data_IF_586805730297
#
_entry.id   IF_586805730297
#
_cell.length_a   1.000
_cell.length_b   1.000
_cell.length_c   1.000
_cell.angle_alpha   90.00
_cell.angle_beta   90.00
_cell.angle_gamma   90.00
#
_symmetry.space_group_name_H-M   'P 1'
#
loop_
_entity.id
_entity.type
_entity.pdbx_description
1 polymer ?
#
# COMPACT_ATOMS: atom_id res chain seq x y z
N UNK A 1 -6.82 22.08 -17.84
CA UNK A 1 -7.04 22.04 -16.58
C UNK A 1 -7.54 21.06 -16.24
N UNK A 2 -8.67 20.65 -15.94
CA UNK A 2 -8.74 19.51 -15.23
C UNK A 2 -9.04 18.41 -15.67
N UNK A 3 -8.80 17.64 -16.89
CA UNK A 3 -8.28 16.63 -17.53
C UNK A 3 -6.83 16.28 -16.95
N UNK A 4 -6.36 17.09 -16.68
CA UNK A 4 -4.90 17.32 -16.91
C UNK A 4 -5.06 16.81 -15.19
N UNK A 5 -5.17 17.47 -13.91
CA UNK A 5 -5.57 17.23 -12.58
C UNK A 5 -6.18 16.19 -12.63
N UNK A 6 -7.15 15.54 -13.28
CA UNK A 6 -7.57 14.08 -12.89
C UNK A 6 -6.67 12.80 -13.30
N UNK A 7 -5.69 13.45 -14.71
CA UNK A 7 -4.70 12.20 -15.22
C UNK A 7 -3.40 12.56 -13.96
N UNK A 8 -3.14 13.32 -13.16
CA UNK A 8 -2.14 13.40 -12.16
C UNK A 8 -2.85 12.55 -10.79
N UNK A 9 -3.72 13.10 -10.37
CA UNK A 9 -4.53 12.02 -9.78
C UNK A 9 -4.51 10.49 -9.69
N UNK A 10 -5.32 10.19 -10.96
CA UNK A 10 -5.01 9.07 -11.31
C UNK A 10 -4.17 8.14 -11.25
N UNK A 11 -3.14 8.66 -12.42
CA UNK A 11 -1.61 8.30 -12.32
C UNK A 11 -0.48 8.34 -11.26
N UNK A 12 -1.08 9.42 -9.91
CA UNK A 12 -0.23 8.89 -8.83
C UNK A 12 -1.23 8.22 -7.90
N UNK A 13 -2.69 7.80 -7.65
CA UNK A 13 -2.97 7.13 -7.00
C UNK A 13 -2.57 5.30 -7.64
N UNK A 14 -2.00 5.24 -8.52
CA UNK A 14 -1.51 3.74 -9.40
C UNK A 14 -0.03 4.10 -9.10
N UNK A 15 0.66 4.99 -8.98
CA UNK A 15 2.41 5.41 -8.38
C UNK A 15 2.90 4.73 -7.30
N UNK A 16 1.48 4.97 -6.27
CA UNK A 16 1.70 4.62 -5.17
C UNK A 16 1.87 2.95 -4.69
N UNK A 17 1.32 2.50 -6.05
CA UNK A 17 1.12 0.41 -5.94
C UNK A 17 2.66 0.47 -6.20
N UNK A 18 3.71 1.02 -6.83
CA UNK A 18 5.08 1.00 -7.21
C UNK A 18 5.84 0.88 -6.07
N UNK A 19 5.73 1.80 -5.37
CA UNK A 19 6.65 1.60 -3.21
C UNK A 19 7.11 0.91 -3.45
N UNK A 20 6.05 -0.41 -3.47
CA UNK A 20 6.95 -1.81 -2.67
C UNK A 20 8.32 -2.22 -3.59
N UNK A 21 8.56 -1.82 -4.44
CA UNK A 21 9.34 -2.08 -5.19
C UNK A 21 11.05 -1.60 -5.10
N UNK A 22 10.81 0.00 -4.83
CA UNK A 22 11.86 0.66 -4.17
C UNK A 22 12.50 0.52 -3.21
N UNK A 23 13.76 0.36 -3.45
CA UNK A 23 15.21 0.29 -2.16
C UNK A 23 15.84 1.44 -2.68
N UNK A 24 16.35 2.34 -1.23
CA UNK A 24 16.92 3.19 -1.15
C UNK A 24 18.73 2.81 -0.28
N UNK A 25 19.34 2.07 -1.30
CA UNK A 25 20.66 1.95 -0.60
C UNK A 25 21.71 3.04 0.15
N UNK A 26 21.22 4.17 -0.59
CA UNK A 26 21.84 5.80 -0.32
C UNK A 26 21.47 6.00 1.25
N UNK A 27 20.29 5.33 1.63
CA UNK A 27 19.47 6.03 2.62
C UNK A 27 20.04 4.67 4.15
N UNK A 28 20.40 5.47 5.54
CA UNK A 28 20.36 4.37 6.46
C UNK A 28 19.63 3.98 6.60
N UNK A 29 18.11 3.30 6.23
CA UNK A 29 17.32 2.74 6.22
C UNK A 29 17.11 2.30 4.97
N UNK A 30 17.31 1.45 3.94
CA UNK A 30 17.01 1.53 2.85
C UNK A 30 15.43 0.70 2.25
N UNK A 31 15.33 -0.01 3.07
CA UNK A 31 14.07 -0.80 2.87
C UNK A 31 12.85 0.04 3.57
N UNK A 32 13.10 1.29 4.71
CA UNK A 32 11.79 2.11 5.04
C UNK A 32 11.54 3.56 4.22
N UNK A 33 12.97 3.84 4.26
CA UNK A 33 12.80 5.82 4.63
C UNK A 33 13.03 6.54 2.99
N UNK A 34 13.47 5.64 2.40
CA UNK A 34 12.95 5.89 0.81
C UNK A 34 11.89 6.01 0.22
N UNK A 35 10.70 4.98 1.01
CA UNK A 35 9.61 4.75 0.52
C UNK A 35 7.96 5.20 0.69
N UNK A 36 8.77 5.57 2.39
CA UNK A 36 7.83 6.15 3.08
C UNK A 36 7.93 7.93 2.62
N UNK A 37 9.31 8.42 2.13
CA UNK A 37 9.46 9.71 1.42
C UNK A 37 8.21 9.61 0.26
N UNK A 38 8.33 8.90 -0.79
CA UNK A 38 8.50 8.78 -1.85
C UNK A 38 6.21 8.77 -1.45
N UNK A 39 6.25 7.85 -0.94
CA UNK A 39 4.72 7.88 -0.31
C UNK A 39 4.14 8.97 -0.27
N UNK A 40 4.70 9.50 1.28
CA UNK A 40 4.19 11.22 1.22
C UNK A 40 4.26 12.22 0.22
N UNK A 41 5.54 12.32 -0.71
CA UNK A 41 5.56 13.49 -2.04
C UNK A 41 4.33 12.69 -3.05
N UNK A 42 3.80 11.38 -3.31
CA UNK A 42 3.46 11.32 -4.37
C UNK A 42 1.82 11.46 -3.33
N UNK A 43 1.45 11.67 -2.39
CA UNK A 43 0.45 11.82 -1.52
C UNK A 43 -0.35 13.32 -1.37
N UNK A 44 0.99 13.85 -1.18
CA UNK A 44 0.84 15.65 -1.02
C UNK A 44 0.46 15.97 -2.56
N UNK A 45 1.03 15.73 -3.83
CA UNK A 45 1.22 16.43 -4.95
C UNK A 45 -1.09 15.48 -5.52
N UNK A 46 -0.88 14.33 -5.59
CA UNK A 46 -2.39 14.11 -5.79
C UNK A 46 -2.98 14.48 -4.78
N UNK A 47 -3.46 14.65 -4.02
CA UNK A 47 -4.22 15.39 -2.65
C UNK A 47 -4.38 17.19 -3.00
N UNK A 48 -3.15 17.70 -3.48
CA UNK A 48 -3.18 18.81 -3.65
C UNK A 48 -3.59 19.28 -4.97
N UNK A 49 -3.53 18.42 -5.96
CA UNK A 49 -4.47 18.39 -7.41
C UNK A 49 -6.01 18.01 -7.15
N UNK A 50 -6.08 17.45 -6.47
CA UNK A 50 -7.44 16.73 -5.80
C UNK A 50 -8.34 17.94 -5.05
N UNK A 51 -7.61 18.84 -4.53
CA UNK A 51 -8.71 19.93 -3.91
C UNK A 51 -8.78 21.09 -4.49
N UNK A 52 -7.79 21.21 -5.63
CA UNK A 52 -8.15 21.91 -6.74
C UNK A 52 -9.20 21.37 -7.51
N UNK A 53 -9.47 20.09 -7.97
CA UNK A 53 -10.66 19.70 -8.54
C UNK A 53 -11.64 19.34 -7.86
N UNK A 54 -11.90 19.45 -6.25
CA UNK A 54 -12.84 19.30 -5.40
C UNK A 54 -13.53 21.28 -5.42
N UNK A 55 -12.33 21.53 -5.68
CA UNK A 55 -13.43 23.77 -5.46
C UNK A 55 -13.68 23.71 -6.98
N UNK A 56 -13.27 23.39 -7.94
CA UNK A 56 -13.46 23.20 -9.36
C UNK A 56 -14.70 23.07 -9.43
N UNK A 57 -15.25 21.66 -9.11
CA UNK A 57 -16.57 20.88 -9.28
C UNK A 57 -17.06 20.35 -8.48
N UNK A 58 -18.23 20.29 -7.79
CA UNK A 58 -18.94 19.72 -7.02
C UNK A 58 -18.69 17.91 -7.08
N UNK A 59 -18.85 17.63 -8.26
CA UNK A 59 -18.58 16.54 -8.68
C UNK A 59 -17.45 15.36 -7.74
N UNK A 60 -16.42 16.41 -8.02
CA UNK A 60 -15.27 15.76 -7.16
C UNK A 60 -14.93 15.90 -5.35
N UNK A 61 -15.91 16.36 -5.15
CA UNK A 61 -16.30 16.50 -3.59
C UNK A 61 -16.15 15.15 -2.82
N UNK A 62 -16.02 14.94 -1.70
CA UNK A 62 -16.37 13.31 -1.12
C UNK A 62 -17.54 12.76 -0.72
N UNK A 63 -18.34 11.78 -1.00
CA UNK A 63 -19.68 11.73 -0.49
C UNK A 63 -19.54 11.29 0.77
N UNK A 64 -20.23 12.18 1.49
CA UNK A 64 -20.72 11.14 2.83
C UNK A 64 -20.88 9.96 2.68
N UNK A 65 -20.19 9.13 3.72
CA UNK A 65 -20.03 7.65 4.30
C UNK A 65 -19.36 7.62 5.45
N UNK A 66 -20.11 6.89 6.36
CA UNK A 66 -19.86 6.79 7.74
C UNK A 66 -18.57 6.32 8.01
N UNK A 67 -18.07 5.66 6.45
CA UNK A 67 -16.21 5.91 6.99
C UNK A 67 -15.22 6.79 7.03
N UNK A 68 -15.62 8.20 6.70
CA UNK A 68 -15.29 9.47 6.55
C UNK A 68 -15.40 9.97 7.53
N UNK A 69 -16.42 10.43 8.75
CA UNK A 69 -16.31 10.43 10.34
C UNK A 69 -15.81 9.83 11.25
N UNK A 70 -15.39 8.58 10.63
CA UNK A 70 -14.97 7.58 11.34
C UNK A 70 -13.63 7.51 11.71
N UNK A 71 -13.08 7.71 10.33
CA UNK A 71 -11.90 8.01 10.28
C UNK A 71 -11.19 8.77 10.65
N UNK A 72 -11.98 9.99 10.28
CA UNK A 72 -11.90 11.39 11.04
C UNK A 72 -11.65 11.51 12.84
N UNK A 73 -12.72 11.04 13.21
CA UNK A 73 -12.55 10.69 14.48
C UNK A 73 -11.86 9.77 15.15
N UNK A 74 -11.45 8.62 14.45
CA UNK A 74 -10.09 7.88 14.79
C UNK A 74 -8.44 8.91 15.13
N UNK A 75 -8.43 9.56 13.39
CA UNK A 75 -7.38 10.79 13.20
C UNK A 75 -6.90 11.28 14.56
N UNK A 76 -8.23 12.10 14.95
CA UNK A 76 -8.63 13.28 15.71
C UNK A 76 -8.04 12.34 17.20
N UNK A 77 -8.86 11.72 17.66
CA UNK A 77 -8.34 10.58 18.94
C UNK A 77 -6.85 10.75 19.40
N UNK A 78 -6.60 9.72 18.08
CA UNK A 78 -4.86 9.15 17.85
C UNK A 78 -4.04 11.03 18.04
N UNK A 79 -4.63 11.76 17.63
CA UNK A 79 -3.63 13.23 17.48
C UNK A 79 -3.79 14.00 19.06
N UNK A 80 -4.82 13.94 19.63
CA UNK A 80 -5.13 14.02 21.08
C UNK A 80 -3.78 12.93 21.84
N UNK A 81 -4.18 11.96 22.21
CA UNK A 81 -3.53 10.95 22.60
C UNK A 81 -1.84 11.06 22.23
N UNK A 82 -1.67 11.52 21.36
CA UNK A 82 -0.04 11.59 21.02
C UNK A 82 0.30 13.14 20.90
N UNK A 83 -0.11 14.15 21.24
CA UNK A 83 0.03 15.40 21.56
C UNK A 83 0.27 15.19 23.41
N UNK A 84 -0.73 14.33 24.27
CA UNK A 84 -0.42 13.92 26.08
C UNK A 84 0.19 13.06 26.13
N UNK A 85 0.99 12.61 24.96
CA UNK A 85 1.74 10.99 25.21
C UNK A 85 3.04 11.93 26.21
N UNK A 86 4.01 10.43 26.44
CA UNK A 86 5.20 10.73 27.25
C UNK A 86 6.12 11.38 26.07
N UNK A 87 6.77 11.13 24.84
CA UNK A 87 7.70 11.98 23.58
C UNK A 87 6.66 12.51 22.50
N UNK A 88 5.55 13.54 22.77
CA UNK A 88 4.77 13.96 21.40
C UNK A 88 5.73 14.08 20.23
N UNK A 89 7.04 14.54 20.11
CA UNK A 89 7.43 14.77 18.97
C UNK A 89 7.90 13.18 18.44
N UNK A 90 8.37 12.45 19.06
CA UNK A 90 8.41 10.81 18.55
C UNK A 90 7.48 9.77 18.01
N UNK A 91 6.50 10.34 19.12
CA UNK A 91 4.71 9.62 18.28
C UNK A 91 4.26 10.35 17.20
N UNK A 92 4.57 11.70 17.30
CA UNK A 92 3.97 12.52 15.62
C UNK A 92 4.75 12.18 14.27
N UNK A 93 6.44 12.12 14.94
CA UNK A 93 7.07 12.30 13.60
C UNK A 93 7.80 10.97 13.45
N UNK A 94 7.69 9.84 14.57
CA UNK A 94 8.46 8.79 14.81
C UNK A 94 10.18 8.91 14.56
N UNK A 95 10.98 7.75 13.82
CA UNK A 95 12.07 7.76 13.57
C UNK A 95 12.39 7.49 12.28
N UNK A 96 13.49 7.14 11.55
CA UNK A 96 13.74 6.73 10.37
C UNK A 96 13.32 5.29 10.01
N UNK A 97 14.02 4.46 11.15
CA UNK A 97 14.15 3.03 11.32
C UNK A 97 12.41 2.86 10.47
N UNK A 98 11.17 3.05 11.40
CA UNK A 98 9.98 2.83 11.39
C UNK A 98 8.97 3.80 10.29
N UNK A 99 9.20 5.27 10.61
CA UNK A 99 8.29 6.53 10.04
C UNK A 99 6.70 6.14 9.58
N UNK A 100 6.53 5.40 10.86
CA UNK A 100 4.69 5.09 10.79
C UNK A 100 4.54 6.08 12.11
N UNK A 101 4.87 7.69 12.22
CA UNK A 101 4.42 8.36 13.02
C UNK A 101 3.14 8.98 12.89
N UNK A 102 2.34 9.68 13.51
CA UNK A 102 0.87 10.66 12.94
C UNK A 102 0.98 11.07 11.75
N UNK A 103 2.06 11.44 11.08
CA UNK A 103 2.13 12.45 10.37
C UNK A 103 1.99 11.42 9.33
N UNK A 104 2.26 9.94 9.18
CA UNK A 104 2.19 8.58 8.56
C UNK A 104 0.58 8.25 8.13
N UNK A 105 -0.22 8.64 9.45
CA UNK A 105 -1.49 8.49 9.58
C UNK A 105 -2.29 9.38 8.40
N UNK A 106 -1.93 10.65 8.86
CA UNK A 106 -2.55 11.71 7.81
C UNK A 106 -2.06 11.29 6.72
N UNK A 107 -0.78 11.01 5.93
CA UNK A 107 -0.99 10.82 4.70
C UNK A 107 -1.91 9.53 4.31
N UNK A 108 -1.83 8.53 4.92
CA UNK A 108 -3.15 7.36 5.02
C UNK A 108 -4.17 7.73 4.68
N UNK A 109 -4.91 9.28 5.82
CA UNK A 109 -6.06 9.59 5.47
C UNK A 109 -6.39 10.52 4.12
N UNK A 110 -5.17 11.29 4.03
CA UNK A 110 -5.18 12.23 2.82
C UNK A 110 -5.93 10.90 1.54
N UNK A 111 -4.05 10.44 1.45
CA UNK A 111 -4.68 8.79 0.56
C UNK A 111 -5.93 8.48 0.37
N UNK A 112 -6.62 8.14 1.58
CA UNK A 112 -7.97 7.36 1.53
C UNK A 112 -8.98 8.23 0.98
N UNK A 113 -9.13 9.79 1.08
CA UNK A 113 -10.31 10.76 1.08
C UNK A 113 -9.63 10.97 -0.40
N UNK A 114 -8.43 10.76 -1.63
CA UNK A 114 -8.43 10.96 -2.91
C UNK A 114 -8.62 9.50 -3.36
N UNK A 115 -8.66 8.46 -2.94
CA UNK A 115 -9.05 6.92 -3.46
C UNK A 115 -10.54 7.33 -3.49
N UNK A 116 -11.11 7.31 -2.03
CA UNK A 116 -12.43 7.15 -2.47
C UNK A 116 -13.36 8.30 -3.32
N UNK A 117 -12.36 9.31 -4.08
CA UNK A 117 -12.64 9.74 -5.47
C UNK A 117 -12.20 9.53 -6.56
N UNK A 118 -11.22 8.57 -6.46
CA UNK A 118 -10.86 7.98 -7.79
C UNK A 118 -11.35 6.97 -8.44
N UNK A 119 -11.49 5.88 -7.18
CA UNK A 119 -12.02 4.77 -7.39
C UNK A 119 -13.46 4.42 -7.08
N UNK A 120 -14.20 4.66 -8.03
CA UNK A 120 -16.10 5.18 -8.30
C UNK A 120 -16.56 3.84 -8.72
N UNK A 121 -16.42 3.74 -10.00
CA UNK A 121 -16.32 2.36 -10.76
C UNK A 121 -15.43 1.41 -10.81
N UNK A 122 -16.49 0.34 -10.82
CA UNK A 122 -15.82 -0.90 -10.43
C UNK A 122 -14.62 -1.59 -11.21
N UNK A 123 -14.81 -1.27 -12.99
CA UNK A 123 -13.59 -1.21 -13.37
C UNK A 123 -12.62 -1.06 -12.85
N UNK A 124 -12.20 0.32 -12.35
CA UNK A 124 -11.01 0.81 -11.61
C UNK A 124 -10.46 0.27 -10.36
N UNK A 125 -11.42 -0.27 -9.31
CA UNK A 125 -11.26 -1.21 -8.46
C UNK A 125 -10.37 -2.79 -8.93
N UNK A 126 -11.67 -3.26 -10.07
CA UNK A 126 -10.81 -4.05 -10.83
C UNK A 126 -8.37 -4.00 -11.47
N UNK A 127 -8.45 -2.45 -11.78
CA UNK A 127 -7.32 -2.14 -12.54
C UNK A 127 -6.94 -1.87 -11.41
N UNK A 128 -7.30 -1.15 -10.44
CA UNK A 128 -6.08 -1.26 -9.15
C UNK A 128 -5.34 -2.19 -8.63
N UNK A 129 -6.55 -3.39 -7.98
CA UNK A 129 -6.36 -4.89 -7.83
C UNK A 129 -5.43 -5.69 -8.42
N UNK A 130 -5.44 -5.60 -9.78
CA UNK A 130 -4.68 -6.07 -10.77
C UNK A 130 -3.28 -5.57 -10.59
N UNK A 131 -3.41 -4.02 -11.00
CA UNK A 131 -1.81 -3.35 -10.66
C UNK A 131 -1.09 -3.91 -9.94
N UNK A 132 -1.49 -3.91 -8.05
CA UNK A 132 -1.01 -4.33 -7.31
C UNK A 132 -0.83 -5.43 -6.80
N UNK A 133 -1.31 -6.88 -7.72
CA UNK A 133 -1.17 -8.11 -8.17
C UNK A 133 -0.22 -8.30 -8.94
N UNK A 134 0.28 -7.32 -9.32
CA UNK A 134 1.58 -7.26 -10.53
C UNK A 134 2.43 -6.91 -10.07
N UNK A 135 2.48 -6.10 -9.01
CA UNK A 135 4.28 -5.79 -8.35
C UNK A 135 3.65 -6.62 -7.37
N UNK A 136 3.07 -7.17 -6.34
CA UNK A 136 3.15 -8.58 -5.61
C UNK A 136 3.55 -9.49 -5.93
N UNK A 137 3.30 -9.33 -7.75
CA UNK A 137 4.05 -10.95 -8.06
C UNK A 137 5.65 -10.63 -8.00
N UNK A 138 5.88 -9.21 -8.58
CA UNK A 138 6.90 -8.79 -8.89
C UNK A 138 8.31 -9.10 -7.53
N UNK A 139 7.03 -8.68 -6.44
CA UNK A 139 8.16 -9.15 -4.90
C UNK A 139 8.25 -10.69 -4.87
N UNK A 140 7.45 -11.30 -4.79
CA UNK A 140 7.17 -12.85 -4.29
C UNK A 140 8.12 -13.07 -5.31
N UNK A 141 8.62 -13.15 -6.24
CA UNK A 141 9.16 -13.54 -7.39
C UNK A 141 10.87 -13.49 -7.13
N UNK A 142 11.32 -11.92 -6.63
CA UNK A 142 12.39 -10.94 -6.03
C UNK A 142 12.81 -11.67 -5.03
N UNK A 143 11.98 -12.02 -3.57
CA UNK A 143 12.58 -13.09 -2.99
C UNK A 143 12.24 -14.11 -3.25
N UNK A 144 12.21 -14.98 -3.76
CA UNK A 144 13.09 -16.23 -4.27
C UNK A 144 13.81 -16.20 -5.49
N UNK A 145 14.13 -15.28 -5.69
CA UNK A 145 15.51 -15.05 -6.16
C UNK A 145 16.35 -14.52 -5.52
N UNK A 146 16.11 -13.96 -4.36
CA UNK A 146 17.44 -14.13 -3.09
C UNK A 146 17.17 -14.88 -2.56
N UNK A 147 16.58 -16.09 -2.33
CA UNK A 147 16.37 -16.97 -1.42
C UNK A 147 16.97 -18.28 -2.43
N UNK A 148 16.89 -18.32 -3.45
CA UNK A 148 18.21 -19.14 -4.42
C UNK A 148 19.54 -18.76 -4.22
N UNK A 149 19.81 -17.76 -4.15
CA UNK A 149 21.20 -17.11 -3.85
C UNK A 149 21.60 -16.28 -5.24
N UNK A 150 20.63 -16.24 -6.59
CA UNK A 150 20.51 -15.32 -7.37
C UNK A 150 20.68 -13.57 -7.19
N UNK A 151 20.50 -13.26 -6.21
CA UNK A 151 20.78 -11.72 -5.74
C UNK A 151 21.32 -12.15 -4.28
N UNK A 152 22.03 -11.08 -3.97
CA UNK A 152 22.49 -10.33 -2.58
C UNK A 152 21.48 -10.52 -1.76
N UNK A 153 21.47 -10.78 -0.10
CA UNK A 153 20.15 -10.95 0.34
C UNK A 153 20.06 -11.81 1.50
N UNK A 154 19.80 -13.05 0.72
CA UNK A 154 19.09 -14.64 1.31
C UNK A 154 19.88 -15.02 2.03
N UNK A 155 19.32 -15.47 3.25
CA UNK A 155 20.07 -15.75 4.34
C UNK A 155 19.23 -16.65 5.53
N UNK A 156 17.77 -17.21 4.77
CA UNK A 156 17.17 -17.76 6.14
C UNK A 156 15.56 -17.27 5.76
N UNK A 157 14.57 -16.63 5.93
CA UNK A 157 13.39 -16.11 5.78
C UNK A 157 12.96 -15.09 4.66
N UNK A 158 11.98 -15.31 3.18
CA UNK A 158 12.12 -14.03 2.41
C UNK A 158 11.77 -12.93 2.98
N UNK A 159 12.16 -11.97 2.38
CA UNK A 159 11.82 -10.41 2.93
C UNK A 159 11.71 -9.46 1.78
N UNK A 160 12.46 -9.79 0.38
CA UNK A 160 12.37 -9.04 -0.47
C UNK A 160 12.69 -8.01 -0.68
N UNK A 161 12.14 -6.93 -1.86
CA UNK A 161 12.34 -5.76 -1.38
C UNK A 161 11.54 -5.41 -0.17
N UNK A 162 10.71 -6.11 0.44
CA UNK A 162 10.36 -5.12 1.75
C UNK A 162 11.19 -5.33 3.11
N UNK A 163 12.22 -5.78 2.71
CA UNK A 163 13.55 -5.78 3.80
C UNK A 163 12.64 -6.58 5.17
N UNK A 164 11.90 -6.94 5.56
CA UNK A 164 11.47 -7.78 6.69
C UNK A 164 10.44 -8.76 6.06
N UNK A 165 10.65 -10.29 6.90
CA UNK A 165 10.03 -10.87 6.56
C UNK A 165 8.59 -10.84 7.16
N UNK A 166 8.33 -10.24 8.00
CA UNK A 166 6.96 -10.32 8.46
C UNK A 166 6.15 -9.00 7.88
N UNK A 167 6.85 -8.00 7.53
CA UNK A 167 6.44 -6.98 5.96
C UNK A 167 5.40 -8.03 5.08
N UNK A 168 6.51 -8.69 4.50
CA UNK A 168 6.27 -9.83 3.55
C UNK A 168 5.47 -10.65 3.66
N UNK A 169 5.06 -11.26 5.04
CA UNK A 169 4.37 -12.07 5.22
C UNK A 169 2.65 -11.47 5.09
N UNK A 170 2.78 -10.55 5.61
CA UNK A 170 1.19 -9.67 5.87
C UNK A 170 0.74 -8.95 4.14
N UNK A 171 2.19 -8.56 3.79
CA UNK A 171 2.05 -8.39 2.45
C UNK A 171 1.30 -9.44 1.68
N UNK A 172 2.15 -10.35 1.44
CA UNK A 172 0.95 -11.96 0.88
C UNK A 172 0.02 -11.92 1.32
N UNK A 173 -0.46 -12.10 2.64
CA UNK A 173 -1.71 -12.24 3.17
C UNK A 173 -3.12 -11.31 2.48
N UNK A 174 -2.56 -10.44 2.71
CA UNK A 174 -3.50 -9.08 2.19
C UNK A 174 -3.80 -9.43 0.34
N UNK A 175 -2.70 -9.77 -0.73
CA UNK A 175 -2.52 -10.25 -1.78
C UNK A 175 -3.36 -11.15 -2.11
N UNK A 176 -3.33 -12.63 -1.32
CA UNK A 176 -4.04 -13.66 -1.72
C UNK A 176 -5.71 -12.85 -1.19
N UNK A 177 -6.02 -12.76 -0.12
CA UNK A 177 -7.28 -12.17 -0.19
C UNK A 177 -8.17 -11.65 -1.69
N UNK A 178 -7.17 -10.93 -2.20
CA UNK A 178 -7.41 -9.85 -3.18
C UNK A 178 -7.55 -11.07 -4.29
N UNK A 179 -6.42 -12.02 -4.64
CA UNK A 179 -6.93 -12.85 -5.48
C UNK A 179 -7.78 -14.05 -5.32
N UNK A 180 -8.49 -14.33 -4.55
CA UNK A 180 -9.48 -15.05 -4.05
C UNK A 180 -10.66 -14.37 -4.14
N UNK A 181 -10.55 -12.72 -4.25
CA UNK A 181 -11.46 -12.07 -4.33
C UNK A 181 -12.08 -11.75 -6.05
N UNK A 182 -10.93 -11.96 -6.65
CA UNK A 182 -10.75 -11.65 -8.28
C UNK A 182 -11.09 -12.64 -8.80
N UNK A 183 -10.64 -14.00 -8.23
CA UNK A 183 -11.06 -15.05 -8.64
C UNK A 183 -12.33 -15.56 -8.70
N UNK A 184 -12.97 -15.35 -7.74
CA UNK A 184 -14.51 -15.21 -7.60
C UNK A 184 -15.98 -14.41 -8.43
N UNK A 185 -15.06 -13.33 -8.85
CA UNK A 185 -15.63 -12.35 -9.50
C UNK A 185 -15.45 -12.24 -10.79
N UNK A 186 -14.27 -12.95 -11.35
CA UNK A 186 -14.15 -13.37 -13.06
C UNK A 186 -15.06 -14.18 -13.61
N UNK A 187 -15.42 -14.03 -14.99
CA UNK A 187 -15.67 -14.72 -15.23
C UNK A 187 -15.14 -15.98 -16.23
N UNK A 188 -13.93 -15.03 -16.51
CA UNK A 188 -12.54 -15.61 -17.82
C UNK A 188 -11.88 -16.94 -17.06
N UNK A 189 -11.90 -17.80 -17.77
CA UNK A 189 -11.50 -19.30 -16.96
C UNK A 189 -9.70 -19.15 -17.17
N UNK A 190 -9.49 -18.04 -18.02
CA UNK A 190 -7.27 -18.41 -17.97
C UNK A 190 -8.03 -16.72 -16.79
N UNK A 191 -8.23 -16.10 -16.91
CA UNK A 191 -7.85 -14.67 -15.39
C UNK A 191 -7.63 -15.84 -13.93
N UNK A 192 -8.82 -16.74 -13.97
CA UNK A 192 -9.36 -18.02 -13.39
C UNK A 192 -8.30 -18.56 -12.90
N UNK A 193 -7.09 -19.33 -13.60
CA UNK A 193 -6.27 -20.20 -13.91
C UNK A 193 -4.98 -19.15 -13.41
N UNK A 194 -4.73 -17.83 -13.95
CA UNK A 194 -3.84 -16.73 -13.42
C UNK A 194 -3.94 -16.71 -11.79
N UNK A 195 -5.14 -16.05 -11.59
CA UNK A 195 -5.24 -16.09 -10.02
C UNK A 195 -5.29 -17.04 -9.12
N UNK A 196 -5.84 -18.04 -9.55
CA UNK A 196 -5.11 -19.63 -8.85
C UNK A 196 -4.16 -19.44 -8.76
N UNK A 197 -3.25 -19.81 -9.84
CA UNK A 197 -1.75 -19.82 -9.66
C UNK A 197 -1.11 -19.13 -9.08
N UNK A 198 -1.50 -17.69 -8.97
CA UNK A 198 -0.89 -16.83 -8.17
C UNK A 198 -1.25 -16.62 -6.40
N UNK A 199 -2.18 -17.43 -6.52
CA UNK A 199 -2.70 -17.93 -4.80
C UNK A 199 -1.71 -19.21 -4.22
N UNK A 200 -1.72 -19.60 -5.22
CA UNK A 200 -0.30 -21.03 -4.73
C UNK A 200 0.82 -20.43 -4.37
N UNK A 201 1.14 -19.42 -5.31
CA UNK A 201 2.59 -18.82 -5.16
C UNK A 201 2.46 -18.20 -4.00
N UNK A 202 1.30 -17.01 -3.60
CA UNK A 202 1.42 -15.71 -2.44
C UNK A 202 1.17 -17.23 -1.38
N UNK A 203 0.99 -17.94 -1.10
CA UNK A 203 1.06 -18.98 -0.36
C UNK A 203 1.92 -19.61 0.17
N UNK A 204 2.70 -19.68 -0.84
CA UNK A 204 3.67 -20.37 -0.42
C UNK A 204 5.12 -19.78 -0.08
N UNK A 205 5.30 -18.40 -0.77
CA UNK A 205 5.91 -17.42 0.14
C UNK A 205 5.45 -16.77 1.31
N UNK A 206 4.68 -16.85 1.47
CA UNK A 206 3.89 -16.60 2.99
C UNK A 206 4.45 -17.39 3.75
N UNK A 207 4.30 -18.78 3.50
CA UNK A 207 4.77 -20.12 4.11
C UNK A 207 6.79 -19.96 4.41
N UNK A 208 6.93 -19.83 3.19
CA UNK A 208 8.77 -19.22 3.23
C UNK A 208 9.18 -18.16 4.38
N UNK A 209 8.26 -16.77 4.22
CA UNK A 209 8.33 -16.33 5.53
C UNK A 209 8.81 -16.55 6.90
N UNK A 210 8.09 -17.60 7.17
CA UNK A 210 8.84 -18.14 8.76
C UNK A 210 7.45 -17.56 9.35
N UNK A 211 6.93 -16.48 9.46
CA UNK A 211 5.76 -15.67 10.36
C UNK A 211 5.13 -16.28 11.05
N UNK A 212 4.93 -17.41 11.62
CA UNK A 212 3.85 -18.04 12.50
C UNK A 212 2.18 -16.94 12.81
N UNK A 213 2.38 -15.82 13.56
CA UNK A 213 1.25 -15.29 13.13
C UNK A 213 0.45 -15.22 12.03
N UNK A 214 0.89 -14.84 10.90
CA UNK A 214 0.66 -14.68 9.72
C UNK A 214 -0.58 -15.87 9.38
N UNK A 215 0.51 -17.10 9.39
CA UNK A 215 -0.05 -18.53 8.84
C UNK A 215 -1.76 -18.84 9.54
N UNK A 216 -1.55 -17.98 10.74
CA UNK A 216 -2.70 -18.30 11.67
C UNK A 216 -4.59 -17.48 10.53
N UNK A 217 -3.60 -16.73 10.40
CA UNK A 217 -4.80 -15.83 9.76
C UNK A 217 -4.92 -15.94 8.39
N UNK A 218 -4.28 -16.76 7.63
CA UNK A 218 -4.76 -17.66 6.52
C UNK A 218 -5.87 -18.84 6.72
#
# INVERSE_FOLDING_TARGET
MRDFLQAVVFIGVFLTLLIPLMVSDTMFFPFITGKNFAFRIVVDIIFAAWVILALLDTKYRPRFSWLLPTTTAFLGIIFIADIFGEYPLKSLWSNFERMDGFVMLVHFFLYFVVLAHTLRESKYWTYFFNTTLGVATYVALYGLAQSSGLFEGGGGRIDSTLGNASYMAIYMLFHIFILVYLFLHTKNRLLQAVYAIGSVLFVYILLETGTRGTFIGL
#
